data_IF_094825780689
#
_entry.id   IF_094825780689
#
_cell.length_a   1.000
_cell.length_b   1.000
_cell.length_c   1.000
_cell.angle_alpha   90.00
_cell.angle_beta   90.00
_cell.angle_gamma   90.00
#
_symmetry.space_group_name_H-M   'P 1'
#
loop_
_entity.id
_entity.type
_entity.pdbx_description
1 polymer ?
#
# COMPACT_ATOMS: atom_id res chain seq x y z
N UNK A 1 -24.61 34.26 17.40
CA UNK A 1 -24.78 35.13 16.09
C UNK A 1 -24.65 36.61 16.79
N UNK A 2 -23.47 37.17 17.01
CA UNK A 2 -22.98 38.46 17.50
C UNK A 2 -22.52 38.78 16.67
N UNK A 3 -22.80 39.85 15.90
CA UNK A 3 -21.85 40.90 14.53
C UNK A 3 -20.94 41.47 15.06
N UNK A 4 -20.04 42.00 14.80
CA UNK A 4 -18.81 42.81 14.87
C UNK A 4 -19.00 43.70 13.93
N UNK A 5 -19.41 44.82 13.91
CA UNK A 5 -18.79 45.92 12.77
C UNK A 5 -17.80 45.87 12.01
N UNK A 6 -17.00 45.79 11.21
CA UNK A 6 -15.38 45.76 10.49
C UNK A 6 -15.20 44.29 10.37
N UNK A 7 -15.71 43.92 9.98
CA UNK A 7 -15.08 42.76 9.17
C UNK A 7 -15.49 41.76 8.40
N UNK A 8 -16.11 42.07 6.90
CA UNK A 8 -16.51 40.74 6.33
C UNK A 8 -15.73 40.17 5.12
N UNK A 9 -15.30 39.11 5.94
CA UNK A 9 -14.42 38.21 4.73
C UNK A 9 -15.11 36.81 4.29
N UNK A 10 -15.14 36.88 3.14
CA UNK A 10 -16.11 35.87 2.88
C UNK A 10 -15.06 34.88 1.58
N UNK A 11 -14.94 33.70 2.45
CA UNK A 11 -13.21 33.25 1.69
C UNK A 11 -13.91 32.15 0.46
N UNK A 12 -13.31 32.67 -0.73
CA UNK A 12 -13.69 31.19 -1.59
C UNK A 12 -12.49 30.39 -1.87
N UNK A 13 -12.27 29.18 -2.02
CA UNK A 13 -12.09 28.14 -2.05
C UNK A 13 -10.32 27.68 -1.70
N UNK A 14 -10.23 28.74 -2.67
CA UNK A 14 -9.00 28.56 -3.59
C UNK A 14 -8.21 30.07 -3.37
N UNK A 15 -6.95 30.51 -2.96
CA UNK A 15 -7.13 31.66 -1.97
C UNK A 15 -6.05 32.59 -2.79
N UNK A 16 -6.85 33.68 -2.98
CA UNK A 16 -6.34 35.43 -3.67
C UNK A 16 -7.09 36.71 -2.38
N UNK A 17 -6.69 36.99 -1.77
CA UNK A 17 -7.38 37.75 -1.07
C UNK A 17 -6.67 39.19 -1.50
N UNK A 18 -7.56 40.20 -1.88
CA UNK A 18 -7.87 41.51 -2.34
C UNK A 18 -8.67 42.04 -0.89
N UNK A 19 -8.01 42.99 -0.22
CA UNK A 19 -8.49 44.34 0.59
C UNK A 19 -9.65 45.51 -0.78
N UNK A 20 -11.14 45.15 -0.43
CA UNK A 20 -12.05 45.90 -1.21
C UNK A 20 -12.64 46.83 -0.02
N UNK A 21 -12.04 48.25 0.17
CA UNK A 21 -12.80 49.40 0.61
C UNK A 21 -13.96 49.97 -0.04
N UNK A 22 -14.86 49.09 -0.85
CA UNK A 22 -16.24 49.79 -0.93
C UNK A 22 -16.72 48.72 -1.64
N UNK A 23 -18.51 48.56 -1.77
CA UNK A 23 -19.07 47.26 -2.34
C UNK A 23 -19.07 47.70 -3.91
N UNK A 24 -18.50 48.69 -4.43
CA UNK A 24 -18.78 49.20 -5.47
C UNK A 24 -17.57 48.75 -6.68
N UNK A 25 -16.62 48.00 -6.11
CA UNK A 25 -15.56 47.57 -6.42
C UNK A 25 -15.82 46.45 -7.42
N UNK A 26 -17.15 45.57 -6.71
CA UNK A 26 -17.42 44.26 -7.76
C UNK A 26 -17.93 44.47 -9.12
N UNK A 27 -17.07 45.16 -9.58
CA UNK A 27 -17.18 45.40 -11.15
C UNK A 27 -16.65 44.05 -11.26
N UNK A 28 -17.07 43.01 -12.23
CA UNK A 28 -16.80 41.86 -13.10
C UNK A 28 -16.35 41.89 -13.78
N UNK A 29 -14.84 42.34 -13.51
CA UNK A 29 -13.27 41.77 -14.46
C UNK A 29 -12.99 40.78 -14.60
N UNK A 30 -13.84 40.01 -15.78
CA UNK A 30 -13.20 38.68 -16.53
C UNK A 30 -12.10 38.66 -16.50
N UNK A 31 -11.33 37.54 -15.37
CA UNK A 31 -9.95 37.08 -15.41
C UNK A 31 -10.12 36.86 -17.02
N UNK A 32 -9.64 37.17 -17.93
CA UNK A 32 -9.21 37.24 -19.67
C UNK A 32 -7.89 35.49 -19.13
N UNK A 33 -8.40 34.94 -18.62
CA UNK A 33 -7.17 33.63 -19.02
C UNK A 33 -6.88 33.97 -20.23
N UNK A 34 -5.60 33.58 -20.97
CA UNK A 34 -5.26 33.79 -22.36
C UNK A 34 -5.75 32.74 -23.13
N UNK A 35 -6.52 32.65 -24.53
CA UNK A 35 -6.94 31.73 -25.21
C UNK A 35 -6.36 30.75 -25.63
N UNK A 36 -6.53 30.09 -24.58
CA UNK A 36 -6.37 28.48 -24.59
C UNK A 36 -7.77 27.48 -24.57
N UNK A 37 -8.46 27.05 -26.10
CA UNK A 37 -9.59 26.21 -25.63
C UNK A 37 -8.62 24.84 -25.58
N UNK A 38 -9.36 24.04 -24.76
CA UNK A 38 -8.99 22.42 -24.22
C UNK A 38 -9.51 21.89 -25.37
N UNK A 39 -9.38 20.93 -26.60
CA UNK A 39 -10.52 20.70 -27.35
C UNK A 39 -10.06 19.12 -26.38
N UNK A 40 -11.00 18.62 -25.77
CA UNK A 40 -10.89 16.91 -25.21
C UNK A 40 -11.60 16.46 -26.29
N UNK A 41 -11.15 15.73 -26.68
CA UNK A 41 -10.93 14.79 -28.41
C UNK A 41 -11.01 13.77 -26.98
N UNK A 42 -12.22 12.79 -26.99
CA UNK A 42 -11.86 11.53 -26.26
C UNK A 42 -11.18 10.91 -26.84
N UNK A 43 -10.21 10.34 -26.37
CA UNK A 43 -9.19 9.81 -26.80
C UNK A 43 -10.05 8.30 -26.66
N UNK A 44 -9.95 7.33 -27.71
CA UNK A 44 -10.67 5.84 -27.02
C UNK A 44 -9.90 5.93 -25.85
N UNK A 45 -10.20 5.04 -24.92
CA UNK A 45 -9.80 4.62 -23.64
C UNK A 45 -8.68 3.58 -24.31
N UNK A 46 -7.89 3.18 -24.53
CA UNK A 46 -6.82 2.22 -24.99
C UNK A 46 -7.76 0.88 -23.91
N UNK A 47 -8.88 0.39 -24.80
CA UNK A 47 -9.15 -1.30 -24.52
C UNK A 47 -7.85 -1.83 -24.82
N UNK A 48 -6.76 -2.41 -23.96
CA UNK A 48 -6.07 -3.40 -24.06
C UNK A 48 -6.92 -4.28 -24.07
N UNK A 49 -7.24 -4.89 -25.14
CA UNK A 49 -7.52 -6.41 -25.32
C UNK A 49 -6.41 -6.84 -24.58
N UNK A 50 -5.92 -7.23 -23.84
CA UNK A 50 -5.47 -7.70 -22.80
C UNK A 50 -5.22 -9.23 -24.05
N UNK A 51 -4.38 -9.52 -24.62
CA UNK A 51 -4.08 -10.58 -25.15
C UNK A 51 -3.49 -11.61 -24.15
N UNK A 52 -4.64 -12.50 -23.76
CA UNK A 52 -4.22 -13.85 -22.85
C UNK A 52 -2.81 -14.30 -22.32
N UNK A 53 -1.92 -13.69 -22.94
CA UNK A 53 -0.74 -13.98 -23.21
C UNK A 53 0.81 -13.75 -22.26
N UNK A 54 0.08 -12.15 -21.25
CA UNK A 54 1.09 -11.24 -20.66
C UNK A 54 0.59 -11.42 -19.11
N UNK A 55 0.34 -12.52 -18.81
CA UNK A 55 0.36 -13.04 -17.25
C UNK A 55 1.40 -13.65 -16.44
N UNK A 56 2.53 -13.79 -17.59
CA UNK A 56 3.85 -14.12 -16.92
C UNK A 56 4.30 -13.54 -15.99
N UNK A 57 4.35 -12.37 -14.96
CA UNK A 57 4.65 -11.50 -14.54
C UNK A 57 4.53 -11.68 -12.98
N UNK A 58 3.40 -12.22 -12.20
CA UNK A 58 2.91 -12.07 -10.77
C UNK A 58 3.40 -12.95 -10.17
N UNK A 59 3.60 -14.38 -10.91
CA UNK A 59 3.82 -15.76 -10.04
C UNK A 59 5.43 -15.68 -9.90
N UNK A 60 5.90 -15.81 -8.69
CA UNK A 60 7.38 -15.95 -7.88
C UNK A 60 7.58 -17.05 -8.98
N UNK A 61 9.15 -16.66 -9.33
CA UNK A 61 9.66 -18.21 -9.90
C UNK A 61 10.35 -18.90 -9.53
N UNK A 62 10.57 -19.05 -7.96
CA UNK A 62 11.60 -19.30 -7.28
C UNK A 62 10.75 -19.59 -5.52
N UNK A 63 11.02 -20.51 -4.69
CA UNK A 63 11.28 -20.60 -3.69
C UNK A 63 12.13 -20.06 -2.40
N UNK A 64 11.15 -18.57 -2.05
CA UNK A 64 11.94 -18.02 -1.09
C UNK A 64 11.55 -17.92 -0.11
N UNK A 65 12.29 -17.54 1.07
CA UNK A 65 12.63 -17.45 2.52
C UNK A 65 13.00 -16.64 3.22
N UNK A 66 12.39 -15.68 3.80
CA UNK A 66 13.02 -14.55 4.68
C UNK A 66 12.02 -14.67 6.13
N UNK A 67 12.97 -13.47 6.95
CA UNK A 67 11.98 -13.09 8.28
C UNK A 67 12.72 -11.78 8.24
N UNK A 68 11.42 -10.53 8.98
CA UNK A 68 12.10 -9.30 8.74
C UNK A 68 10.89 -8.86 10.26
N UNK A 69 11.36 -7.92 10.63
CA UNK A 69 12.96 -7.64 11.27
C UNK A 69 13.85 -8.79 11.83
N UNK A 70 14.76 -8.95 11.70
CA UNK A 70 16.08 -10.02 11.81
C UNK A 70 17.23 -9.16 12.38
N UNK A 71 17.76 -8.72 13.92
CA UNK A 71 16.91 -9.38 14.78
C UNK A 71 15.55 -9.10 15.30
N UNK A 72 14.72 -9.86 16.02
CA UNK A 72 13.58 -9.17 16.52
C UNK A 72 12.97 -8.60 17.89
N UNK A 73 12.31 -8.16 17.98
CA UNK A 73 11.28 -8.10 19.56
C UNK A 73 10.11 -7.39 19.41
N UNK A 74 9.45 -8.64 20.36
CA UNK A 74 9.16 -10.17 20.11
C UNK A 74 8.61 -10.61 19.00
N UNK A 75 8.07 -10.00 17.46
CA UNK A 75 7.53 -10.54 16.71
C UNK A 75 8.03 -10.38 15.44
N UNK A 76 8.12 -11.13 14.44
CA UNK A 76 9.04 -11.24 13.29
C UNK A 76 7.99 -11.73 12.13
N UNK A 77 8.23 -11.12 10.98
CA UNK A 77 7.09 -11.34 9.99
C UNK A 77 8.08 -12.21 8.80
N UNK A 78 7.28 -13.37 8.57
CA UNK A 78 8.18 -14.69 8.12
C UNK A 78 7.88 -14.44 6.66
N UNK A 79 8.18 -14.07 5.99
CA UNK A 79 7.92 -13.73 4.05
C UNK A 79 8.25 -14.80 2.93
N UNK A 80 7.86 -15.71 2.55
CA UNK A 80 7.54 -16.68 1.70
C UNK A 80 7.17 -16.58 0.19
N UNK A 81 7.89 -17.23 -0.80
CA UNK A 81 6.80 -17.50 -2.46
C UNK A 81 7.15 -18.99 -2.48
N UNK A 82 6.15 -18.83 -3.15
CA UNK A 82 6.01 -20.55 -3.54
C UNK A 82 5.37 -19.85 -5.47
N UNK A 83 6.61 -21.08 -6.06
CA UNK A 83 6.19 -20.85 -7.61
C UNK A 83 5.30 -21.26 -8.35
N UNK A 84 4.17 -22.84 -7.68
CA UNK A 84 3.16 -23.59 -7.98
C UNK A 84 2.58 -23.66 -6.93
N UNK A 85 1.01 -24.28 -6.57
CA UNK A 85 0.12 -24.56 -5.91
C UNK A 85 0.69 -26.04 -4.95
N UNK A 86 1.09 -25.53 -3.70
CA UNK A 86 2.05 -26.64 -3.47
C UNK A 86 0.96 -26.91 -1.48
N UNK A 87 1.21 -28.41 -1.06
CA UNK A 87 1.07 -28.08 0.47
C UNK A 87 2.11 -27.90 0.96
N UNK A 88 1.75 -26.39 2.06
CA UNK A 88 2.75 -26.01 2.60
C UNK A 88 2.93 -25.92 4.05
N UNK A 89 3.85 -26.16 4.58
CA UNK A 89 4.32 -26.22 5.73
C UNK A 89 5.76 -25.28 6.51
N UNK A 90 4.67 -24.01 7.05
CA UNK A 90 6.25 -23.20 7.85
C UNK A 90 6.30 -23.65 9.59
N UNK A 91 7.70 -24.12 9.61
CA UNK A 91 8.20 -24.50 10.98
C UNK A 91 9.14 -23.51 11.82
N UNK A 92 8.85 -23.14 12.75
CA UNK A 92 9.87 -22.59 13.35
C UNK A 92 10.43 -23.75 14.65
N UNK A 93 11.71 -24.17 14.34
CA UNK A 93 12.66 -24.47 15.12
C UNK A 93 13.76 -24.18 15.91
N UNK A 94 14.08 -24.25 17.33
CA UNK A 94 15.09 -24.74 18.21
C UNK A 94 16.42 -24.32 17.03
N UNK A 95 17.81 -24.35 18.25
CA UNK A 95 18.78 -24.58 17.63
C UNK A 95 19.35 -26.13 17.89
N UNK A 96 18.19 -26.87 18.63
CA UNK A 96 18.44 -28.57 18.48
C UNK A 96 17.50 -28.90 17.92
N UNK A 97 17.25 -28.12 16.58
CA UNK A 97 16.02 -28.50 15.34
C UNK A 97 14.57 -29.11 15.85
N UNK A 98 14.20 -28.90 16.99
CA UNK A 98 12.98 -29.02 17.61
C UNK A 98 11.87 -28.13 17.05
N UNK A 99 10.67 -28.70 16.33
CA UNK A 99 9.32 -27.51 15.86
C UNK A 99 9.01 -27.01 17.17
N UNK A 100 9.51 -25.79 17.75
CA UNK A 100 8.54 -24.85 18.48
C UNK A 100 7.11 -24.44 18.01
N UNK A 101 6.92 -24.23 17.09
CA UNK A 101 5.31 -23.82 16.61
C UNK A 101 5.27 -23.96 15.16
N UNK A 102 4.05 -24.32 14.16
CA UNK A 102 3.99 -24.58 13.04
C UNK A 102 2.93 -23.25 12.76
N UNK A 103 3.29 -22.75 11.76
CA UNK A 103 2.75 -21.13 11.48
C UNK A 103 1.96 -21.81 10.29
N UNK A 104 2.10 -22.04 9.41
CA UNK A 104 1.17 -22.43 8.03
C UNK A 104 1.65 -24.00 8.09
N UNK A 105 0.07 -24.75 7.87
CA UNK A 105 0.06 -26.10 7.60
C UNK A 105 -1.16 -26.32 6.85
N UNK A 106 -1.37 -25.80 5.37
CA UNK A 106 -2.18 -25.80 4.47
C UNK A 106 -1.69 -25.87 2.68
N UNK A 107 -2.63 -26.42 2.15
CA UNK A 107 -2.54 -25.88 0.46
C UNK A 107 -2.74 -24.62 0.31
N UNK A 108 -1.68 -23.81 -0.23
CA UNK A 108 -1.54 -22.72 -0.63
C UNK A 108 -1.30 -22.43 -2.68
N UNK A 109 -1.96 -21.85 -2.97
CA UNK A 109 -1.75 -21.52 -4.58
C UNK A 109 -0.19 -20.67 -4.75
N UNK A 110 -0.08 -20.39 -5.94
CA UNK A 110 1.36 -20.03 -6.09
C UNK A 110 1.24 -18.56 -5.86
N UNK A 111 2.64 -17.94 -4.92
CA UNK A 111 2.37 -16.04 -4.67
C UNK A 111 3.27 -15.96 -3.72
N UNK A 112 3.22 -14.43 -3.50
CA UNK A 112 3.73 -14.39 -2.21
C UNK A 112 3.10 -14.38 -0.84
N UNK A 113 3.60 -14.71 0.27
CA UNK A 113 2.48 -14.80 1.08
C UNK A 113 3.30 -14.06 2.30
N UNK A 114 2.98 -13.68 3.79
CA UNK A 114 3.16 -13.27 4.99
C UNK A 114 2.96 -13.60 6.55
N UNK A 115 3.34 -14.24 7.34
CA UNK A 115 2.90 -14.49 8.13
C UNK A 115 3.60 -14.12 9.64
N UNK A 116 2.89 -13.54 10.44
CA UNK A 116 3.37 -13.10 11.53
C UNK A 116 3.95 -14.07 12.53
N UNK A 117 5.49 -14.46 13.24
CA UNK A 117 5.35 -14.92 14.58
C UNK A 117 5.52 -14.61 15.42
N UNK A 118 4.88 -14.35 16.46
CA UNK A 118 5.29 -13.86 17.77
C UNK A 118 5.45 -14.88 18.49
N UNK A 119 6.85 -14.53 19.12
CA UNK A 119 7.64 -15.35 20.38
C UNK A 119 7.95 -14.90 21.51
N UNK A 120 6.88 -14.20 21.90
CA UNK A 120 6.64 -13.78 23.35
C UNK A 120 6.17 -14.78 24.46
N UNK A 121 6.13 -15.80 24.28
CA UNK A 121 5.86 -17.42 24.80
C UNK A 121 7.09 -18.19 24.73
N UNK A 122 8.27 -17.45 24.17
CA UNK A 122 9.35 -18.20 24.07
C UNK A 122 10.43 -17.43 23.83
N UNK A 123 11.99 -18.63 24.60
CA UNK A 123 13.02 -17.65 25.52
C UNK A 123 13.47 -17.26 24.07
N UNK A 124 14.55 -16.14 24.84
CA UNK A 124 15.28 -15.34 23.87
C UNK A 124 16.59 -16.63 23.16
N UNK A 125 16.53 -16.16 22.07
CA UNK A 125 17.73 -17.17 21.00
C UNK A 125 17.85 -17.29 20.05
N UNK A 126 18.28 -17.85 19.24
CA UNK A 126 18.65 -18.33 17.65
C UNK A 126 17.41 -19.49 17.53
N UNK A 127 16.64 -18.93 16.12
CA UNK A 127 15.44 -19.98 15.64
C UNK A 127 15.74 -19.48 14.18
N UNK A 128 15.36 -20.89 13.56
CA UNK A 128 15.31 -21.38 12.30
C UNK A 128 14.05 -21.51 11.82
N UNK A 129 13.58 -21.01 10.63
CA UNK A 129 12.46 -20.94 10.10
C UNK A 129 12.71 -21.96 9.24
N UNK A 130 11.60 -22.86 8.64
CA UNK A 130 11.79 -24.24 7.70
C UNK A 130 10.59 -24.34 7.24
N UNK A 131 10.99 -23.72 5.79
CA UNK A 131 9.49 -23.89 4.41
C UNK A 131 10.04 -25.41 3.65
N UNK A 132 8.56 -26.38 3.55
CA UNK A 132 8.41 -27.51 3.14
C UNK A 132 7.48 -27.22 2.38
N UNK A 133 7.91 -27.29 1.13
CA UNK A 133 6.92 -27.95 0.14
C UNK A 133 7.26 -28.30 -1.34
#
# INVERSE_FOLDING_TARGET
MTIRSDNDFIRPKWGIYRSLLSSSDLRDEAVRFAGFSIKEEPAPLPVSVVDKEALVGIVPTAYELSAYPNPFNPATTIVFTLPVETEVSVDVCDLLGRTVARVVDEIRPAGEYRVVWDATQHASGIYFVRLVA
#
